data_IF_477944319685
#
_entry.id   IF_477944319685
#
_cell.length_a   1.000
_cell.length_b   1.000
_cell.length_c   1.000
_cell.angle_alpha   90.00
_cell.angle_beta   90.00
_cell.angle_gamma   90.00
#
_symmetry.space_group_name_H-M   'P 1'
#
loop_
_entity.id
_entity.type
_entity.pdbx_description
1 polymer ?
#
# COMPACT_ATOMS: atom_id res chain seq x y z
N UNK A 1 8.44 14.09 -17.28
CA UNK A 1 8.55 13.53 -16.12
C UNK A 1 7.73 12.20 -15.56
N UNK A 2 8.10 11.25 -14.64
CA UNK A 2 7.39 10.27 -13.99
C UNK A 2 6.31 10.73 -13.12
N UNK A 3 5.54 9.91 -12.72
CA UNK A 3 4.05 9.59 -12.03
C UNK A 3 4.20 10.52 -10.79
N UNK A 4 5.20 10.75 -10.36
CA UNK A 4 5.68 11.26 -8.54
C UNK A 4 6.67 12.12 -9.29
N UNK A 5 6.73 12.86 -9.97
CA UNK A 5 7.63 14.10 -10.50
C UNK A 5 9.37 14.34 -9.72
N UNK A 6 9.95 12.89 -9.57
CA UNK A 6 11.31 12.60 -8.83
C UNK A 6 11.98 13.15 -10.11
N UNK A 7 12.79 14.15 -9.98
CA UNK A 7 13.98 14.96 -10.56
C UNK A 7 15.38 14.66 -9.67
N UNK A 8 15.47 13.94 -8.35
CA UNK A 8 16.76 13.61 -8.08
C UNK A 8 16.81 12.08 -8.59
N UNK A 9 18.68 11.84 -7.70
CA UNK A 9 19.53 10.67 -7.92
C UNK A 9 18.62 9.61 -7.56
N UNK A 10 18.14 8.24 -8.46
CA UNK A 10 17.77 7.20 -7.53
C UNK A 10 18.79 6.09 -8.01
N UNK A 11 18.69 5.21 -7.08
CA UNK A 11 19.91 4.15 -6.64
C UNK A 11 18.81 3.10 -7.02
N UNK A 12 18.88 2.03 -7.67
CA UNK A 12 18.12 0.74 -7.24
C UNK A 12 18.67 -0.07 -6.48
N UNK A 13 18.26 -0.40 -5.11
CA UNK A 13 18.67 -1.47 -4.11
C UNK A 13 17.88 -2.78 -4.15
N UNK A 14 17.93 -3.55 -5.07
CA UNK A 14 17.34 -4.53 -5.88
C UNK A 14 17.87 -5.78 -5.00
N UNK A 15 18.86 -6.07 -4.20
CA UNK A 15 19.67 -7.02 -3.35
C UNK A 15 19.28 -6.69 -1.67
N UNK A 16 18.63 -5.65 -1.48
CA UNK A 16 18.52 -5.23 -0.50
C UNK A 16 20.27 -4.76 0.65
N UNK A 17 21.08 -4.65 -0.11
CA UNK A 17 22.80 -4.41 -0.14
C UNK A 17 22.79 -2.56 0.57
N UNK A 18 22.19 -1.64 0.19
CA UNK A 18 21.96 -0.72 1.12
C UNK A 18 21.46 -0.83 2.13
N UNK A 19 20.33 -1.12 1.92
CA UNK A 19 19.02 -1.24 2.93
C UNK A 19 19.46 -2.19 4.33
N UNK A 20 20.30 -3.10 4.27
CA UNK A 20 20.76 -4.00 5.54
C UNK A 20 22.07 -3.27 5.74
N UNK A 21 22.74 -2.81 5.26
CA UNK A 21 24.38 -1.58 5.42
C UNK A 21 23.57 -0.96 6.27
N UNK A 22 22.76 -0.33 6.16
CA UNK A 22 21.73 0.70 7.06
C UNK A 22 21.21 0.64 8.25
N UNK A 23 20.84 -0.83 8.20
CA UNK A 23 20.17 -1.89 9.31
C UNK A 23 18.74 -1.18 9.12
N UNK A 24 18.08 -0.51 7.86
CA UNK A 24 17.09 -0.42 7.71
C UNK A 24 16.23 -1.30 8.04
N UNK A 25 14.30 -1.18 8.81
CA UNK A 25 13.05 -2.00 8.63
C UNK A 25 11.84 -1.27 8.26
N UNK A 26 12.10 -0.35 7.83
CA UNK A 26 11.20 0.53 7.13
C UNK A 26 11.01 1.15 6.27
N UNK A 27 9.92 1.54 5.86
CA UNK A 27 9.34 2.28 4.50
C UNK A 27 8.53 3.27 5.00
N UNK A 28 8.28 4.81 5.01
CA UNK A 28 9.55 5.80 4.50
C UNK A 28 10.82 5.26 5.96
N UNK A 29 11.55 5.63 5.54
CA UNK A 29 13.05 6.19 6.30
C UNK A 29 14.02 7.04 5.75
N UNK A 30 14.15 7.82 6.39
CA UNK A 30 15.42 9.27 6.23
C UNK A 30 16.69 9.55 6.37
N UNK A 31 17.81 9.97 6.25
CA UNK A 31 18.78 9.62 7.15
C UNK A 31 19.50 11.03 5.98
N UNK A 32 19.86 11.81 7.15
CA UNK A 32 20.72 13.03 6.60
C UNK A 32 22.21 12.70 6.83
N UNK A 33 23.11 12.89 5.98
CA UNK A 33 24.18 12.74 5.82
C UNK A 33 24.61 14.40 5.63
N UNK A 34 26.01 14.52 6.37
CA UNK A 34 26.54 15.84 6.88
C UNK A 34 27.67 15.88 5.02
N UNK A 35 28.63 17.05 5.19
CA UNK A 35 29.43 16.84 4.45
C UNK A 35 30.99 16.38 4.86
N UNK A 36 31.38 15.60 5.88
CA UNK A 36 32.17 14.64 6.53
C UNK A 36 31.55 13.51 6.46
N UNK A 37 29.94 13.19 5.97
CA UNK A 37 29.92 11.59 5.72
C UNK A 37 29.19 11.03 6.94
N UNK A 38 28.97 11.76 8.04
CA UNK A 38 28.10 11.25 9.28
C UNK A 38 26.54 11.52 9.44
N UNK A 39 26.31 10.59 9.44
CA UNK A 39 24.84 10.25 9.82
C UNK A 39 23.96 11.17 11.14
N UNK A 40 23.56 12.52 10.66
CA UNK A 40 23.27 13.78 11.24
C UNK A 40 21.67 14.07 11.87
N UNK A 41 20.80 13.11 11.33
CA UNK A 41 19.85 12.87 11.48
C UNK A 41 19.47 11.92 10.63
N UNK A 42 18.18 11.16 11.43
CA UNK A 42 17.90 9.83 11.36
C UNK A 42 16.13 9.52 11.66
N UNK A 43 14.99 8.97 11.17
CA UNK A 43 13.62 9.31 10.66
C UNK A 43 13.18 8.35 10.40
N UNK A 44 12.46 7.38 10.95
CA UNK A 44 11.41 6.21 10.37
C UNK A 44 10.40 6.72 10.64
N UNK A 45 9.43 6.10 9.22
CA UNK A 45 8.43 6.64 8.78
C UNK A 45 7.73 7.70 8.41
N UNK A 46 6.51 8.35 7.83
CA UNK A 46 5.81 9.09 7.19
C UNK A 46 5.77 10.49 8.51
N UNK A 47 5.81 11.70 7.59
CA UNK A 47 5.90 12.56 8.73
C UNK A 47 6.92 13.42 8.87
N UNK A 48 7.38 14.25 9.97
CA UNK A 48 8.22 14.54 10.48
C UNK A 48 9.02 15.37 9.07
N UNK A 49 8.39 16.14 8.85
CA UNK A 49 8.75 16.90 7.19
C UNK A 49 9.39 18.35 7.79
N UNK A 50 8.35 18.73 8.26
CA UNK A 50 9.50 20.32 8.98
C UNK A 50 10.21 20.31 9.42
N UNK A 51 10.63 18.93 10.30
CA UNK A 51 11.81 18.66 11.17
C UNK A 51 12.57 18.34 10.46
N UNK A 52 12.81 17.60 9.62
CA UNK A 52 13.89 17.00 8.79
C UNK A 52 14.37 18.46 7.83
N UNK A 53 13.01 19.59 7.42
CA UNK A 53 13.88 20.51 6.42
C UNK A 53 14.54 21.16 7.52
N UNK A 54 14.11 21.43 8.80
CA UNK A 54 15.19 22.67 9.37
C UNK A 54 16.66 21.34 9.80
N UNK A 55 16.93 20.45 9.67
CA UNK A 55 17.64 19.86 9.83
C UNK A 55 18.65 19.66 8.94
N UNK A 56 18.23 19.80 7.45
CA UNK A 56 18.87 20.68 6.33
C UNK A 56 19.40 21.81 6.17
N UNK A 57 18.21 22.56 6.17
CA UNK A 57 18.72 23.60 6.41
C UNK A 57 19.91 24.07 7.54
N UNK A 58 20.10 23.71 9.01
CA UNK A 58 20.89 23.45 9.94
C UNK A 58 22.41 23.08 9.33
N UNK A 59 22.20 21.77 8.88
CA UNK A 59 23.03 21.00 7.99
C UNK A 59 23.78 22.16 6.51
N UNK A 60 23.40 23.08 5.79
CA UNK A 60 23.56 23.72 4.88
C UNK A 60 24.13 25.10 5.25
N UNK A 61 23.65 25.24 6.45
CA UNK A 61 24.44 26.70 7.07
C UNK A 61 25.78 26.08 7.93
N UNK A 62 25.88 25.62 8.81
CA UNK A 62 27.17 24.73 9.41
C UNK A 62 28.35 24.64 7.90
N UNK A 63 27.65 24.83 6.65
CA UNK A 63 28.58 24.95 5.53
C UNK A 63 28.90 26.33 5.26
N UNK A 64 27.94 27.17 5.40
CA UNK A 64 28.36 28.80 5.52
C UNK A 64 27.44 29.32 4.27
N UNK A 65 26.25 28.09 3.61
CA UNK A 65 24.90 28.57 3.23
C UNK A 65 24.58 29.72 3.89
N UNK A 66 24.49 31.16 3.08
CA UNK A 66 23.90 32.18 3.19
C UNK A 66 21.94 31.58 2.56
N UNK A 67 21.25 30.74 4.22
CA UNK A 67 19.74 30.66 3.44
C UNK A 67 18.66 31.78 3.71
N UNK A 68 19.73 32.92 4.12
CA UNK A 68 18.30 33.91 4.69
C UNK A 68 17.29 33.74 6.00
N UNK A 69 16.44 34.36 5.71
CA UNK A 69 15.12 34.23 6.32
C UNK A 69 14.55 33.05 5.73
N UNK A 70 14.97 32.26 5.56
CA UNK A 70 14.36 30.67 4.45
C UNK A 70 12.94 30.02 5.32
N UNK A 71 12.15 30.41 5.48
CA UNK A 71 10.67 29.73 5.88
C UNK A 71 11.08 28.36 5.30
N UNK A 72 10.68 27.01 6.38
CA UNK A 72 10.07 25.86 5.82
C UNK A 72 9.24 25.97 4.84
N UNK A 73 8.96 25.00 3.75
CA UNK A 73 8.31 24.81 2.98
C UNK A 73 6.73 24.38 3.60
N UNK A 74 6.01 25.25 2.77
CA UNK A 74 4.65 25.34 3.08
C UNK A 74 3.57 24.23 2.66
N UNK A 75 4.33 23.26 2.96
CA UNK A 75 3.14 21.79 1.96
C UNK A 75 1.98 21.03 2.83
N UNK A 76 0.86 20.93 2.40
CA UNK A 76 0.20 20.32 3.27
C UNK A 76 0.41 19.29 4.14
N UNK A 77 0.70 18.46 5.27
CA UNK A 77 1.01 17.02 5.96
C UNK A 77 -0.37 16.57 5.89
N UNK A 78 -0.24 15.41 5.14
CA UNK A 78 -1.35 14.46 4.71
C UNK A 78 -1.13 12.97 5.62
N UNK A 79 -0.06 13.03 6.25
CA UNK A 79 0.51 12.01 7.20
C UNK A 79 -0.81 11.32 7.79
N UNK A 80 -1.17 9.99 8.07
CA UNK A 80 -2.54 9.88 8.90
C UNK A 80 -1.84 10.23 10.11
N UNK A 81 -3.11 10.64 11.11
CA UNK A 81 -2.35 10.93 12.37
C UNK A 81 -3.85 10.11 13.32
N UNK A 82 -4.52 9.28 12.57
CA UNK A 82 -5.17 8.55 13.70
C UNK A 82 -5.07 6.98 13.24
N UNK A 83 -5.35 6.29 14.31
CA UNK A 83 -5.43 4.83 14.41
C UNK A 83 -6.09 4.04 12.70
N UNK A 84 -5.32 3.58 12.01
CA UNK A 84 -5.88 2.59 10.75
C UNK A 84 -5.48 1.61 11.04
N UNK A 85 -5.97 0.42 10.38
CA UNK A 85 -6.03 -1.11 9.69
C UNK A 85 -4.62 -0.64 9.59
N UNK A 86 -3.52 -1.74 10.13
CA UNK A 86 -2.13 -1.76 9.76
C UNK A 86 -2.00 -2.40 7.89
N UNK A 87 -0.93 -2.19 6.84
CA UNK A 87 -1.13 -2.85 6.13
C UNK A 87 -0.74 -4.19 6.18
N UNK A 88 -1.34 -4.83 5.12
CA UNK A 88 -1.83 -6.29 5.51
C UNK A 88 -1.44 -7.18 3.92
N UNK A 89 -1.04 -7.81 4.07
CA UNK A 89 0.34 -8.57 3.40
C UNK A 89 -0.39 -9.69 2.42
N UNK A 90 -0.47 -10.28 1.29
CA UNK A 90 -0.83 -11.19 0.49
C UNK A 90 -0.04 -12.20 0.70
N UNK A 91 1.80 -11.92 0.75
CA UNK A 91 2.41 -13.36 0.44
C UNK A 91 2.78 -13.93 1.97
N UNK A 92 2.60 -15.13 1.67
CA UNK A 92 2.82 -15.75 3.19
C UNK A 92 4.29 -15.74 3.70
N UNK A 93 5.26 -15.83 3.13
CA UNK A 93 6.57 -15.31 2.94
C UNK A 93 6.91 -14.10 3.99
N UNK A 94 6.22 -12.86 3.89
CA UNK A 94 6.24 -11.84 4.58
C UNK A 94 5.35 -11.83 5.43
N UNK A 95 3.64 -12.21 5.47
CA UNK A 95 2.39 -12.39 5.88
C UNK A 95 3.00 -13.05 7.32
N UNK A 96 3.57 -14.23 7.72
CA UNK A 96 2.79 -15.53 8.28
C UNK A 96 4.16 -15.22 9.61
N UNK A 97 5.54 -14.94 9.26
CA UNK A 97 6.51 -14.31 10.15
C UNK A 97 6.09 -13.48 11.32
N UNK A 98 5.45 -12.67 10.92
CA UNK A 98 4.72 -11.33 11.40
C UNK A 98 3.80 -11.85 11.98
N UNK A 99 3.07 -13.28 12.45
CA UNK A 99 1.81 -13.30 12.91
C UNK A 99 0.69 -12.69 12.38
N UNK A 100 0.42 -12.25 10.68
CA UNK A 100 -0.71 -12.07 9.92
C UNK A 100 -0.60 -12.79 8.91
N UNK A 101 -2.61 -13.21 9.15
CA UNK A 101 -2.38 -14.24 8.40
C UNK A 101 -4.03 -14.21 8.23
N UNK A 102 -4.95 -14.20 6.41
CA UNK A 102 -5.76 -14.70 6.04
C UNK A 102 -6.85 -15.23 6.92
N UNK A 103 -7.74 -14.30 6.69
CA UNK A 103 -9.10 -14.52 7.98
C UNK A 103 -10.08 -15.54 7.94
N UNK A 104 -9.64 -16.42 6.50
CA UNK A 104 -10.42 -17.52 6.08
C UNK A 104 -10.17 -18.76 7.41
N UNK A 105 -11.07 -19.48 7.13
CA UNK A 105 -11.06 -20.97 7.78
C UNK A 105 -10.01 -21.68 7.47
N UNK A 106 -8.93 -22.02 7.92
CA UNK A 106 -7.54 -22.45 8.10
C UNK A 106 -6.32 -21.73 7.41
N UNK A 107 -6.19 -20.72 7.19
CA UNK A 107 -5.26 -19.82 6.89
C UNK A 107 -4.97 -19.88 5.66
N UNK A 108 -3.68 -19.29 5.44
CA UNK A 108 -3.04 -19.18 3.80
C UNK A 108 -2.31 -20.61 4.21
N UNK A 109 -2.63 -21.03 2.69
CA UNK A 109 -1.71 -22.61 2.18
C UNK A 109 -0.64 -22.35 1.35
N UNK A 110 0.60 -22.06 2.18
CA UNK A 110 1.97 -21.69 1.46
C UNK A 110 2.21 -22.42 0.39
N UNK A 111 2.29 -22.20 -0.81
CA UNK A 111 2.59 -22.81 -1.70
C UNK A 111 1.98 -23.80 -2.57
N UNK A 112 0.37 -24.06 -2.14
CA UNK A 112 -0.46 -24.33 -2.57
C UNK A 112 -1.82 -23.41 -3.47
N UNK A 113 -2.41 -24.17 -3.98
CA UNK A 113 -3.61 -23.35 -4.21
C UNK A 113 -4.69 -24.28 -4.04
N UNK A 114 -5.68 -23.22 -2.93
CA UNK A 114 -6.82 -23.53 -2.50
C UNK A 114 -8.48 -23.17 -2.65
N UNK A 115 -9.19 -23.43 -2.20
CA UNK A 115 -10.46 -23.74 -2.62
C UNK A 115 -11.04 -22.46 -1.20
N UNK A 116 -10.82 -20.93 -1.11
CA UNK A 116 -11.57 -20.48 0.14
C UNK A 116 -12.94 -20.04 -0.43
N UNK A 117 -14.12 -20.49 1.01
CA UNK A 117 -15.13 -19.19 0.81
C UNK A 117 -15.30 -18.67 2.26
N UNK A 118 -15.65 -17.31 1.86
CA UNK A 118 -16.34 -16.23 3.58
C UNK A 118 -17.16 -16.94 3.93
N UNK A 119 -17.08 -17.16 5.47
CA UNK A 119 -17.78 -17.80 6.21
C UNK A 119 -17.97 -16.92 7.30
N UNK A 120 -18.84 -17.21 8.35
CA UNK A 120 -19.11 -16.38 9.49
C UNK A 120 -18.99 -15.02 9.38
N UNK A 121 -18.64 -14.06 10.75
CA UNK A 121 -18.41 -13.06 11.14
C UNK A 121 -16.67 -12.56 10.47
N UNK A 122 -16.82 -11.56 9.71
CA UNK A 122 -15.30 -10.45 9.25
C UNK A 122 -14.74 -10.14 10.63
N UNK A 123 -13.70 -10.65 10.70
CA UNK A 123 -12.90 -9.46 11.46
C UNK A 123 -11.81 -8.40 10.86
N UNK A 124 -11.94 -7.36 11.55
CA UNK A 124 -11.10 -6.15 11.07
C UNK A 124 -10.02 -6.58 10.62
N UNK A 125 -9.26 -5.79 9.70
CA UNK A 125 -7.85 -5.89 9.75
C UNK A 125 -7.45 -6.91 9.14
N UNK A 126 -8.06 -8.08 8.20
CA UNK A 126 -8.23 -9.37 7.85
C UNK A 126 -8.05 -9.65 6.62
N UNK A 127 -8.23 -9.97 5.30
CA UNK A 127 -7.92 -10.79 4.39
C UNK A 127 -8.40 -11.14 4.11
N UNK A 128 -9.95 -11.73 3.70
CA UNK A 128 -10.77 -12.71 3.34
C UNK A 128 -10.97 -13.34 1.55
N UNK A 129 -10.63 -14.59 1.02
CA UNK A 129 -10.58 -14.51 0.12
C UNK A 129 -12.20 -15.66 -0.53
N UNK A 130 -12.96 -15.62 -1.66
CA UNK A 130 -13.53 -16.75 -2.16
C UNK A 130 -13.13 -17.10 -3.64
N UNK A 131 -13.29 -18.48 -3.71
CA UNK A 131 -12.96 -18.77 -5.04
C UNK A 131 -11.66 -19.44 -4.97
N UNK A 132 -11.24 -20.03 -6.05
CA UNK A 132 -9.61 -20.71 -5.57
C UNK A 132 -8.19 -19.74 -6.51
N UNK A 133 -7.07 -19.56 -5.13
CA UNK A 133 -6.56 -18.82 -5.14
C UNK A 133 -4.60 -19.46 -4.55
N UNK A 134 -3.49 -19.01 -5.44
CA UNK A 134 -2.89 -19.66 -5.08
C UNK A 134 -2.09 -18.73 -3.97
N UNK A 135 -1.33 -19.57 -2.95
CA UNK A 135 -0.37 -18.24 -2.68
C UNK A 135 0.83 -18.78 -2.40
N UNK A 136 1.14 -17.87 -2.85
CA UNK A 136 3.04 -17.38 -2.99
C UNK A 136 3.20 -16.50 -2.24
N UNK A 137 4.76 -16.81 -2.24
CA UNK A 137 6.12 -16.44 -1.36
C UNK A 137 5.57 -15.00 -1.03
N UNK A 138 5.25 -14.22 -2.16
CA UNK A 138 4.94 -12.19 -2.05
C UNK A 138 3.90 -12.11 -2.40
N UNK A 139 3.02 -12.98 -2.80
CA UNK A 139 1.33 -12.73 -3.29
C UNK A 139 0.06 -13.72 -3.49
N UNK A 140 -0.81 -13.51 -3.75
CA UNK A 140 -2.31 -14.07 -3.50
C UNK A 140 -2.34 -14.12 -5.21
N UNK A 141 -2.57 -15.13 -5.75
CA UNK A 141 -3.13 -15.12 -7.22
C UNK A 141 -4.07 -15.78 -7.14
N UNK A 142 -5.33 -15.48 -7.68
CA UNK A 142 -6.88 -16.05 -8.73
C UNK A 142 -6.50 -17.13 -9.60
N UNK A 143 -6.55 -18.33 -9.28
CA UNK A 143 -6.39 -19.19 -10.35
C UNK A 143 -8.34 -19.93 -10.65
N UNK A 144 -9.12 -19.00 -11.02
CA UNK A 144 -9.97 -18.92 -11.37
C UNK A 144 -10.99 -17.80 -11.76
N UNK A 145 -11.91 -17.71 -12.33
CA UNK A 145 -12.95 -16.59 -12.56
C UNK A 145 -14.27 -16.71 -11.32
N UNK A 146 -14.59 -15.16 -11.33
CA UNK A 146 -15.31 -14.96 -9.97
C UNK A 146 -14.80 -15.49 -8.69
N UNK A 147 -13.44 -15.04 -8.95
CA UNK A 147 -12.84 -14.62 -7.34
C UNK A 147 -13.31 -13.35 -6.90
N UNK A 148 -12.85 -13.47 -5.23
CA UNK A 148 -12.91 -12.39 -4.74
C UNK A 148 -12.74 -12.02 -3.88
N UNK A 149 -12.42 -10.86 -3.02
CA UNK A 149 -11.68 -10.19 -1.91
C UNK A 149 -12.42 -9.55 -1.23
N UNK A 150 -12.26 -9.99 0.19
CA UNK A 150 -13.29 -9.38 1.47
C UNK A 150 -12.02 -8.90 2.48
N UNK A 151 -12.60 -7.41 2.68
CA UNK A 151 -11.53 -6.43 4.01
C UNK A 151 -12.26 -5.52 5.00
N UNK A 152 -12.39 -5.86 5.98
CA UNK A 152 -13.28 -4.69 7.02
C UNK A 152 -11.72 -3.95 7.41
N UNK A 153 -11.67 -2.55 7.00
CA UNK A 153 -10.98 -2.20 7.25
C UNK A 153 -11.44 -0.58 8.10
N UNK A 154 -10.60 -0.15 8.64
CA UNK A 154 -10.65 1.25 9.02
C UNK A 154 -9.72 1.95 8.47
N UNK A 155 -10.21 3.04 7.80
CA UNK A 155 -9.60 4.17 7.17
C UNK A 155 -10.07 5.43 6.36
N UNK A 156 -9.75 6.51 6.13
CA UNK A 156 -10.45 7.38 4.93
C UNK A 156 -9.95 6.74 3.28
N UNK A 157 -9.17 5.89 2.91
CA UNK A 157 -8.94 5.55 1.95
C UNK A 157 -8.32 4.42 1.92
N UNK A 158 -8.54 3.24 0.77
CA UNK A 158 -7.87 1.94 0.83
C UNK A 158 -7.45 1.68 -0.65
N UNK A 159 -5.76 0.87 -0.55
CA UNK A 159 -5.41 1.05 -1.89
C UNK A 159 -5.36 -0.46 -1.90
N UNK A 160 -4.53 -0.85 -3.19
CA UNK A 160 -4.01 -2.61 -3.38
C UNK A 160 -2.67 -2.55 -4.05
N UNK A 161 -2.14 -3.02 -3.99
CA UNK A 161 -1.05 -3.47 -4.60
C UNK A 161 -0.87 -4.39 -5.47
N UNK A 162 -1.52 -4.42 -6.90
CA UNK A 162 -1.87 -5.48 -7.57
C UNK A 162 -0.57 -5.20 -9.04
N UNK A 163 -0.27 -7.19 -9.23
CA UNK A 163 0.78 -7.22 -10.08
C UNK A 163 0.34 -7.01 -11.84
N UNK A 164 1.75 -6.96 -12.43
CA UNK A 164 1.76 -6.84 -13.88
C UNK A 164 0.49 -8.28 -14.05
N UNK A 165 -0.73 -7.40 -15.65
CA UNK A 165 -1.21 -8.21 -16.39
C UNK A 165 -1.31 -8.50 -17.80
N UNK A 166 -0.84 -9.61 -18.38
CA UNK A 166 -0.27 -9.18 -20.06
C UNK A 166 -1.86 -9.05 -20.62
N UNK A 167 -2.66 -9.37 -20.09
CA UNK A 167 -3.58 -8.60 -20.61
C UNK A 167 -4.57 -7.75 -19.45
N UNK A 168 -5.16 -6.36 -19.66
CA UNK A 168 -5.47 -5.58 -18.64
C UNK A 168 -6.88 -6.58 -18.15
N UNK A 169 -7.66 -6.35 -16.49
CA UNK A 169 -8.51 -6.70 -16.25
C UNK A 169 -9.15 -6.18 -15.43
N UNK A 170 -10.95 -6.09 -15.37
CA UNK A 170 -11.20 -5.25 -14.81
C UNK A 170 -11.47 -6.20 -12.64
N UNK A 171 -11.31 -5.07 -12.21
CA UNK A 171 -10.60 -5.68 -10.66
C UNK A 171 -12.80 -4.81 -10.35
N UNK A 172 -13.76 -5.39 -10.17
CA UNK A 172 -14.69 -4.94 -9.86
C UNK A 172 -14.30 -4.02 -8.14
N UNK A 173 -15.07 -3.44 -7.67
CA UNK A 173 -15.03 -2.39 -6.51
C UNK A 173 -16.04 -2.32 -6.19
N UNK A 174 -16.22 -2.70 -4.78
CA UNK A 174 -17.67 -2.40 -3.95
C UNK A 174 -16.97 -1.99 -2.34
N UNK A 175 -18.01 -0.88 -1.65
CA UNK A 175 -17.82 -0.64 0.05
C UNK A 175 -19.12 -0.49 0.12
N UNK A 176 -19.33 -1.01 1.27
CA UNK A 176 -20.13 -1.24 2.10
C UNK A 176 -21.17 -2.39 1.53
N UNK A 177 -21.23 -3.27 0.98
CA UNK A 177 -22.12 -4.03 0.03
C UNK A 177 -22.58 -3.48 -1.22
N UNK A 178 -22.68 -1.88 -1.67
CA UNK A 178 -22.31 -1.38 -2.88
C UNK A 178 -21.28 -1.11 -3.76
N UNK A 179 -21.61 -0.63 -5.09
CA UNK A 179 -20.86 -0.37 -5.91
C UNK A 179 -19.97 1.36 -5.21
N UNK A 180 -19.10 1.20 -5.84
CA UNK A 180 -18.07 2.42 -5.26
C UNK A 180 -18.77 3.92 -5.64
N UNK A 181 -19.51 4.70 -5.11
CA UNK A 181 -19.96 6.04 -5.61
C UNK A 181 -18.58 7.21 -6.25
N UNK A 182 -19.18 8.27 -6.63
CA UNK A 182 -18.11 8.98 -7.17
C UNK A 182 -17.10 10.06 -6.03
N UNK A 183 -18.54 10.22 -5.02
CA UNK A 183 -17.69 10.62 -3.63
C UNK A 183 -16.84 9.43 -2.98
N UNK A 184 -16.70 8.66 -3.27
CA UNK A 184 -16.13 7.30 -2.09
C UNK A 184 -14.92 7.21 -3.54
N UNK A 185 -14.91 7.18 -4.36
CA UNK A 185 -14.26 6.41 -5.70
C UNK A 185 -12.84 7.16 -5.13
N UNK A 186 -11.49 5.96 -5.31
CA UNK A 186 -10.36 6.29 -5.02
C UNK A 186 -9.86 6.59 -6.63
N UNK A 187 -8.89 7.05 -7.11
CA UNK A 187 -7.80 7.95 -8.43
C UNK A 187 -8.31 6.85 -9.59
N UNK A 188 -7.86 5.40 -9.06
CA UNK A 188 -8.05 4.41 -10.36
C UNK A 188 -9.43 3.66 -10.90
N UNK A 189 -10.63 4.21 -9.97
CA UNK A 189 -11.55 3.71 -9.92
C UNK A 189 -12.70 4.57 -11.08
N UNK A 190 -12.95 3.61 -12.40
CA UNK A 190 -13.91 3.99 -13.26
C UNK A 190 -15.69 3.44 -12.62
N UNK A 191 -15.96 4.78 -12.43
CA UNK A 191 -17.39 4.83 -11.77
C UNK A 191 -18.65 4.71 -12.92
N UNK A 192 -18.79 3.62 -12.95
CA UNK A 192 -20.15 3.04 -13.99
C UNK A 192 -21.49 2.84 -13.19
N UNK A 193 -22.63 3.25 -13.92
CA UNK A 193 -24.07 2.93 -13.58
C UNK A 193 -24.46 1.85 -12.27
N UNK A 194 -24.11 1.06 -12.78
CA UNK A 194 -24.50 -0.53 -11.90
C UNK A 194 -23.55 -1.19 -11.43
N UNK A 195 -21.81 -0.68 -11.73
CA UNK A 195 -21.16 -1.41 -11.37
C UNK A 195 -19.34 -0.09 -11.60
N UNK A 196 -18.84 -0.32 -10.55
CA UNK A 196 -17.57 0.70 -10.37
C UNK A 196 -16.19 -0.84 -10.25
N UNK A 197 -15.29 0.18 -10.91
CA UNK A 197 -13.91 -0.98 -11.54
C UNK A 197 -12.57 -0.35 -11.45
N UNK A 198 -11.51 -1.11 -11.00
CA UNK A 198 -10.05 -0.72 -11.78
C UNK A 198 -9.67 -1.31 -12.95
N UNK A 199 -9.26 -0.37 -13.83
CA UNK A 199 -8.03 -1.31 -14.82
C UNK A 199 -6.97 -1.62 -14.43
N UNK A 200 -6.78 -2.90 -14.18
CA UNK A 200 -5.11 -4.12 -13.60
C UNK A 200 -4.43 -3.72 -14.96
N UNK A 201 -3.83 -3.23 -14.85
CA UNK A 201 -2.73 -3.52 -16.15
C UNK A 201 -0.99 -3.70 -15.76
N UNK A 202 -0.50 -2.83 -14.56
CA UNK A 202 0.95 -2.50 -14.43
C UNK A 202 1.12 -2.81 -12.82
N UNK A 203 2.56 -3.44 -12.44
CA UNK A 203 2.53 -3.61 -10.84
C UNK A 203 2.79 -2.23 -10.43
N UNK A 204 1.61 -2.12 -9.76
CA UNK A 204 1.49 -0.81 -8.52
C UNK A 204 0.45 -0.83 -8.10
N UNK A 205 0.63 0.07 -6.83
CA UNK A 205 -0.10 0.71 -6.03
C UNK A 205 -1.85 1.11 -6.78
N UNK A 206 -2.88 0.78 -6.71
CA UNK A 206 -4.08 1.44 -7.15
C UNK A 206 -4.88 1.73 -6.15
N UNK A 207 -5.39 2.65 -5.91
CA UNK A 207 -6.24 3.38 -4.85
C UNK A 207 -8.13 2.91 -5.80
N UNK A 208 -8.30 2.58 -4.75
CA UNK A 208 -9.78 1.36 -4.78
C UNK A 208 -10.86 2.60 -3.88
N UNK A 209 -10.78 3.31 -2.96
CA UNK A 209 -11.59 4.21 -2.28
C UNK A 209 -11.16 5.29 -1.54
N UNK A 210 -11.76 6.19 -1.63
CA UNK A 210 -11.09 7.95 -0.99
C UNK A 210 -12.81 8.23 -0.44
N UNK A 211 -12.77 8.10 0.98
CA UNK A 211 -14.50 8.70 1.56
C UNK A 211 -13.78 9.07 3.09
N UNK A 212 -15.06 8.82 3.81
CA UNK A 212 -14.95 9.56 5.29
C UNK A 212 -14.52 8.33 5.87
N UNK A 213 -13.05 8.88 6.89
CA UNK A 213 -12.74 7.99 7.91
C UNK A 213 -14.17 7.81 8.27
N UNK A 214 -13.74 5.45 8.59
CA UNK A 214 -14.55 5.37 9.39
C UNK A 214 -14.36 3.64 9.13
N UNK A 215 -15.08 3.05 9.32
CA UNK A 215 -14.76 1.31 9.04
C UNK A 215 -15.38 1.00 7.73
N UNK A 216 -14.94 0.52 7.09
CA UNK A 216 -15.67 0.44 6.00
C UNK A 216 -15.27 -1.17 5.69
N UNK A 217 -16.60 -2.09 4.95
CA UNK A 217 -16.37 -3.23 4.33
C UNK A 217 -15.55 -2.84 2.23
N UNK A 218 -14.45 -3.21 2.40
CA UNK A 218 -13.80 -3.48 1.00
C UNK A 218 -14.48 -4.65 0.34
N UNK A 219 -15.04 -4.66 -0.96
CA UNK A 219 -14.94 -5.73 -1.62
C UNK A 219 -14.71 -5.77 -3.27
N UNK A 220 -13.65 -6.71 -3.59
CA UNK A 220 -12.96 -6.90 -4.73
C UNK A 220 -13.08 -7.93 -5.76
N UNK A 221 -13.48 -8.04 -6.90
CA UNK A 221 -13.93 -9.23 -7.81
C UNK A 221 -13.75 -9.01 -8.91
N UNK A 222 -13.38 -10.63 -9.24
CA UNK A 222 -12.40 -10.33 -10.78
C UNK A 222 -12.75 -11.56 -11.41
N UNK A 223 -13.42 -11.81 -12.70
CA UNK A 223 -14.34 -12.39 -13.46
C UNK A 223 -13.31 -13.15 -13.80
N UNK A 224 -11.94 -13.34 -14.49
CA UNK A 224 -11.01 -14.13 -14.78
C UNK A 224 -9.97 -14.77 -14.11
N UNK A 225 -9.39 -15.39 -14.59
CA UNK A 225 -8.05 -16.09 -13.60
C UNK A 225 -6.73 -14.89 -13.62
N UNK A 226 -5.94 -15.06 -13.14
CA UNK A 226 -4.27 -14.23 -13.50
C UNK A 226 -4.35 -12.91 -12.10
N UNK A 227 -5.53 -12.70 -11.72
CA UNK A 227 -5.14 -11.70 -11.02
C UNK A 227 -4.14 -11.79 -9.71
N UNK A 228 -3.39 -11.25 -9.53
CA UNK A 228 -2.62 -11.02 -8.34
C UNK A 228 -2.45 -9.90 -7.85
N UNK A 229 -2.36 -9.48 -6.20
CA UNK A 229 -1.65 -8.50 -5.32
C UNK A 229 -0.97 -9.05 -4.32
N UNK A 230 -0.21 -8.13 -3.55
CA UNK A 230 0.99 -8.69 -2.91
C UNK A 230 0.48 -8.03 -1.26
N UNK A 231 -0.10 -6.69 -1.34
CA UNK A 231 -0.57 -5.91 -0.49
C UNK A 231 -2.07 -5.09 -0.52
N UNK A 232 -2.60 -4.80 0.62
CA UNK A 232 -3.08 -3.33 0.92
C UNK A 232 -2.60 -2.50 2.10
N UNK A 233 -2.76 -1.02 1.58
CA UNK A 233 -2.47 0.14 2.42
C UNK A 233 -3.92 1.04 2.70
N UNK A 234 -3.29 2.03 3.33
CA UNK A 234 -4.28 2.40 4.29
C UNK A 234 -4.32 4.11 4.30
N UNK A 235 -5.11 5.16 4.38
CA UNK A 235 -4.65 6.33 5.22
C UNK A 235 -5.79 6.94 5.45
#
# INVERSE_FOLDING_TARGET
MGKYGIGYRVVQDNDYATWKAFGNRFWPRKYLVDADGFIRYDHIGEGGYTETEQKIQELLMERGARLGNMSTTQLEDKTPRRQQTPELYAGYGFALPRGQDIGNPGGMQPGEAADYLIQGALKNDAIYLNGRWQSNEDNLEAKEGNAAIMLAFTASSANIVALKQDTPLKLFVGIDGQPVSKEQAGDDVIVGESQSYILVAEPRLYNAVNGAYGTHLLTLAVEREGFAFSAFTFG
#
